data_IF_507791795435
#
_entry.id   IF_507791795435
#
_cell.length_a   1.000
_cell.length_b   1.000
_cell.length_c   1.000
_cell.angle_alpha   90.00
_cell.angle_beta   90.00
_cell.angle_gamma   90.00
#
_symmetry.space_group_name_H-M   'P 1'
#
loop_
_entity.id
_entity.type
_entity.pdbx_description
1 polymer ?
#
# COMPACT_ATOMS: atom_id res chain seq x y z
N UNK A 1 -15.34 29.52 0.29
CA UNK A 1 -14.75 29.52 1.76
C UNK A 1 -13.35 28.88 1.81
N UNK A 2 -13.28 27.07 1.75
CA UNK A 2 -11.73 26.74 1.59
C UNK A 2 -10.92 27.24 0.52
N UNK A 3 -11.81 27.65 -0.43
CA UNK A 3 -10.80 28.28 -1.93
C UNK A 3 -10.38 29.37 -1.39
N UNK A 4 -10.72 30.57 -0.87
CA UNK A 4 -10.76 31.75 -0.45
C UNK A 4 -9.47 31.63 1.14
N UNK A 5 -10.18 31.03 1.52
CA UNK A 5 -9.26 30.64 2.76
C UNK A 5 -7.62 30.16 2.19
N UNK A 6 -7.58 28.98 1.19
CA UNK A 6 -6.18 29.14 0.69
C UNK A 6 -5.38 29.97 -0.01
N UNK A 7 -6.02 30.83 -0.58
CA UNK A 7 -5.78 32.46 -1.40
C UNK A 7 -5.45 33.23 -0.17
N UNK A 8 -5.52 33.17 1.11
CA UNK A 8 -5.17 33.50 2.17
C UNK A 8 -3.95 32.71 2.91
N UNK A 9 -3.46 32.26 2.01
CA UNK A 9 -2.47 30.95 2.98
C UNK A 9 -2.56 30.32 3.48
N UNK A 10 -3.32 29.75 3.75
CA UNK A 10 -4.21 28.31 4.64
C UNK A 10 -3.09 27.24 3.71
N UNK A 11 -2.53 26.20 4.34
CA UNK A 11 -2.03 25.55 3.77
C UNK A 11 -2.48 24.05 4.28
N UNK A 12 -3.29 23.92 5.11
CA UNK A 12 -4.08 22.94 5.35
C UNK A 12 -5.15 22.25 5.28
N UNK A 13 -5.71 21.30 5.17
CA UNK A 13 -6.60 20.58 4.19
C UNK A 13 -8.07 21.13 4.47
N UNK A 14 -8.71 20.73 3.60
CA UNK A 14 -10.57 21.39 3.23
C UNK A 14 -11.22 20.49 4.59
N UNK A 15 -10.59 19.40 4.89
CA UNK A 15 -12.01 18.84 6.00
C UNK A 15 -11.34 19.29 7.37
N UNK A 16 -10.10 20.24 7.42
CA UNK A 16 -10.29 20.50 8.91
C UNK A 16 -10.86 22.04 9.08
N UNK A 17 -11.06 22.71 7.52
CA UNK A 17 -11.99 24.05 7.78
C UNK A 17 -13.71 23.40 7.28
N UNK A 18 -13.78 22.37 7.12
CA UNK A 18 -15.09 21.75 7.31
C UNK A 18 -15.70 21.31 8.22
N UNK A 19 -14.81 21.02 9.40
CA UNK A 19 -14.71 20.80 10.46
C UNK A 19 -14.86 21.84 11.88
N UNK A 20 -14.08 23.27 11.30
CA UNK A 20 -14.21 23.98 12.04
C UNK A 20 -15.41 24.76 11.77
N UNK A 21 -16.24 24.92 10.60
CA UNK A 21 -17.22 25.46 10.34
C UNK A 21 -18.61 25.13 10.40
N UNK A 22 -18.26 23.15 11.20
CA UNK A 22 -20.07 22.55 11.20
C UNK A 22 -20.27 23.37 12.65
N UNK A 23 -19.65 23.33 13.50
CA UNK A 23 -20.38 24.28 14.62
C UNK A 23 -21.53 24.98 14.56
N UNK A 24 -20.67 26.05 13.39
CA UNK A 24 -21.71 26.89 13.02
C UNK A 24 -22.90 26.96 12.20
N UNK A 25 -22.76 25.71 11.50
CA UNK A 25 -23.84 25.20 11.02
C UNK A 25 -24.82 23.94 11.54
N UNK A 26 -24.81 24.10 12.78
CA UNK A 26 -25.60 22.54 13.42
C UNK A 26 -27.08 23.43 14.14
N UNK A 27 -27.10 25.11 14.26
CA UNK A 27 -27.97 25.40 14.45
C UNK A 27 -28.83 25.28 13.62
N UNK A 28 -29.94 24.44 13.20
CA UNK A 28 -31.08 24.52 13.09
C UNK A 28 -32.33 24.82 13.62
N UNK A 29 -32.90 25.83 13.11
CA UNK A 29 -34.06 26.47 13.25
C UNK A 29 -34.12 27.85 13.28
N UNK A 30 -33.56 28.90 13.47
CA UNK A 30 -33.38 30.18 12.84
C UNK A 30 -32.23 30.70 12.17
N UNK A 31 -32.39 31.49 11.09
CA UNK A 31 -31.51 31.68 10.05
C UNK A 31 -31.28 33.12 10.88
N UNK A 32 -30.08 33.23 11.89
CA UNK A 32 -29.21 34.23 12.21
C UNK A 32 -28.05 34.49 11.67
N UNK A 33 -27.59 35.26 11.15
CA UNK A 33 -26.21 36.26 10.63
C UNK A 33 -24.95 35.69 11.33
N UNK A 34 -24.20 34.98 10.34
CA UNK A 34 -22.90 34.70 10.46
C UNK A 34 -22.13 35.72 11.56
N UNK A 35 -22.55 37.08 11.62
CA UNK A 35 -21.99 38.12 12.73
C UNK A 35 -23.06 38.03 14.10
N UNK A 36 -23.63 37.36 14.19
CA UNK A 36 -24.45 37.02 15.48
C UNK A 36 -24.47 35.82 16.15
N UNK A 37 -23.18 35.38 16.08
CA UNK A 37 -22.80 34.27 16.91
C UNK A 37 -21.51 34.65 17.62
N UNK A 38 -21.82 34.91 18.70
CA UNK A 38 -20.99 35.60 19.69
C UNK A 38 -19.72 34.11 20.25
N UNK A 39 -18.92 33.25 19.86
CA UNK A 39 -17.98 32.84 19.85
C UNK A 39 -17.87 32.62 21.12
N UNK A 40 -18.60 31.64 22.39
CA UNK A 40 -18.37 30.91 23.28
C UNK A 40 -17.17 30.19 23.19
N UNK A 41 -16.06 31.05 23.35
CA UNK A 41 -14.74 29.86 23.60
C UNK A 41 -14.98 28.26 24.05
N UNK A 42 -15.85 27.70 24.42
CA UNK A 42 -15.97 26.21 24.38
C UNK A 42 -16.01 25.88 23.05
N UNK A 43 -16.07 26.33 22.27
CA UNK A 43 -15.84 26.11 20.36
C UNK A 43 -14.39 26.04 20.16
N UNK A 44 -13.39 27.11 20.37
CA UNK A 44 -12.50 26.34 20.38
C UNK A 44 -11.78 24.98 20.97
N UNK A 45 -12.00 24.17 19.79
CA UNK A 45 -11.65 22.46 19.98
C UNK A 45 -10.65 22.48 20.98
N UNK A 46 -11.21 22.02 22.18
CA UNK A 46 -10.08 21.91 23.71
C UNK A 46 -8.89 20.51 23.24
N UNK A 47 -7.66 21.42 22.75
CA UNK A 47 -6.71 20.52 22.71
C UNK A 47 -6.49 19.06 23.43
N UNK A 48 -6.97 18.90 24.06
CA UNK A 48 -7.17 17.67 25.12
C UNK A 48 -8.29 16.82 24.09
N UNK A 49 -9.11 17.03 23.57
CA UNK A 49 -9.90 16.08 22.81
C UNK A 49 -9.34 15.80 21.63
N UNK A 50 -8.14 15.70 21.59
CA UNK A 50 -7.84 15.00 19.78
C UNK A 50 -8.07 13.77 19.84
N UNK A 51 -8.86 12.89 19.31
CA UNK A 51 -9.59 11.94 19.27
C UNK A 51 -8.45 10.82 19.49
N UNK A 52 -8.24 9.88 20.41
CA UNK A 52 -7.13 9.01 20.53
C UNK A 52 -6.71 7.92 19.37
N UNK A 53 -5.40 7.88 18.43
CA UNK A 53 -5.89 7.42 17.54
C UNK A 53 -5.83 5.91 17.66
N UNK A 54 -6.78 5.16 16.49
CA UNK A 54 -7.05 3.95 17.12
C UNK A 54 -5.86 3.23 16.93
N UNK A 55 -5.96 2.21 18.05
CA UNK A 55 -4.87 1.30 17.77
C UNK A 55 -4.84 0.52 16.08
N UNK A 56 -3.59 0.29 15.54
CA UNK A 56 -3.76 -0.44 14.50
C UNK A 56 -4.47 -1.78 14.28
N UNK A 57 -4.99 -2.09 13.49
CA UNK A 57 -6.14 -3.43 12.78
C UNK A 57 -4.37 -4.83 13.27
N UNK A 58 -5.12 -6.01 13.52
CA UNK A 58 -4.02 -7.11 13.48
C UNK A 58 -3.44 -7.26 11.78
N UNK A 59 -3.89 -6.81 10.77
CA UNK A 59 -3.52 -6.94 9.80
C UNK A 59 -3.10 -5.88 9.02
N UNK A 60 -2.69 -5.19 9.74
CA UNK A 60 -2.15 -3.65 9.31
C UNK A 60 -0.46 -4.08 10.04
N UNK A 61 -0.46 -4.50 11.38
CA UNK A 61 0.50 -4.99 12.03
C UNK A 61 1.07 -6.16 11.21
N UNK A 62 0.19 -7.40 10.72
CA UNK A 62 0.74 -8.46 9.82
C UNK A 62 1.56 -7.83 8.79
N UNK A 63 1.04 -6.81 7.64
CA UNK A 63 1.14 -5.69 7.09
C UNK A 63 2.78 -5.39 6.66
N UNK A 64 3.11 -4.76 8.06
CA UNK A 64 4.48 -3.87 8.34
C UNK A 64 5.22 -5.08 8.49
N UNK A 65 5.16 -6.80 9.24
CA UNK A 65 6.18 -7.40 9.38
C UNK A 65 6.75 -8.00 8.06
N UNK A 66 5.89 -7.94 7.48
CA UNK A 66 6.40 -7.99 5.83
C UNK A 66 6.69 -7.10 5.35
N UNK A 67 7.03 -5.89 5.60
CA UNK A 67 7.92 -5.17 5.42
C UNK A 67 9.53 -4.98 5.48
N UNK A 68 10.67 -4.83 4.68
CA UNK A 68 11.56 -4.20 4.92
C UNK A 68 11.39 -2.80 6.14
N UNK A 69 12.59 -2.91 6.89
CA UNK A 69 12.40 -1.88 8.66
C UNK A 69 12.86 -0.48 7.96
N UNK A 70 13.34 -0.74 6.57
CA UNK A 70 13.56 1.02 6.26
C UNK A 70 12.36 1.69 5.49
N UNK A 71 11.07 0.64 5.13
CA UNK A 71 9.91 0.83 4.67
C UNK A 71 8.89 1.69 5.48
N UNK A 72 8.77 0.95 6.68
CA UNK A 72 8.17 1.35 7.91
C UNK A 72 8.73 3.34 8.39
N UNK A 73 7.58 3.33 8.90
CA UNK A 73 7.15 4.96 9.99
C UNK A 73 7.94 4.31 10.97
N UNK A 74 8.63 5.59 11.12
CA UNK A 74 9.68 5.56 13.05
C UNK A 74 8.80 4.72 14.13
N UNK A 75 6.96 5.39 14.45
CA UNK A 75 6.39 5.03 14.77
C UNK A 75 5.55 3.06 14.43
N UNK A 76 5.66 3.50 13.57
CA UNK A 76 5.12 1.56 13.23
C UNK A 76 6.43 0.56 13.58
N UNK A 77 7.74 0.78 13.34
CA UNK A 77 9.23 0.07 14.22
C UNK A 77 8.57 0.06 15.94
N UNK A 78 8.61 1.27 16.27
CA UNK A 78 8.57 1.54 17.72
C UNK A 78 7.26 0.67 18.12
N UNK A 79 6.57 0.29 17.34
CA UNK A 79 4.78 0.15 18.04
C UNK A 79 5.28 -1.49 17.88
N UNK A 80 5.63 -1.90 17.23
CA UNK A 80 6.41 -3.61 16.50
C UNK A 80 7.10 -4.02 17.73
N UNK A 81 7.89 -2.94 18.14
CA UNK A 81 8.83 -3.25 19.00
C UNK A 81 8.02 -3.74 20.52
N UNK A 82 7.45 -2.73 20.73
CA UNK A 82 6.67 -2.74 22.53
C UNK A 82 5.68 -3.80 21.87
N UNK A 83 5.40 -4.34 20.59
CA UNK A 83 4.22 -5.42 20.63
C UNK A 83 5.28 -6.62 21.13
N UNK A 84 6.43 -7.05 20.34
CA UNK A 84 6.93 -8.03 20.35
C UNK A 84 7.83 -8.10 22.02
N UNK A 85 8.00 -6.89 22.67
CA UNK A 85 8.08 -6.99 24.26
C UNK A 85 6.92 -7.83 25.16
N UNK A 86 5.86 -7.22 24.53
CA UNK A 86 4.29 -7.59 25.30
C UNK A 86 4.64 -9.21 25.42
N UNK A 87 4.41 -9.42 23.99
CA UNK A 87 4.45 -11.05 23.91
C UNK A 87 5.73 -11.79 22.79
N UNK A 88 5.73 -13.07 23.85
CA UNK A 88 7.15 -13.78 23.26
C UNK A 88 6.74 -14.44 21.93
N UNK A 89 5.22 -14.82 21.64
CA UNK A 89 5.02 -15.81 21.13
C UNK A 89 4.91 -14.77 19.60
N UNK A 90 4.15 -13.44 19.76
CA UNK A 90 4.40 -12.47 18.30
C UNK A 90 5.77 -12.40 18.27
N UNK A 91 6.74 -11.59 18.79
CA UNK A 91 7.98 -12.02 18.65
C UNK A 91 8.98 -12.98 17.74
N UNK A 92 8.47 -14.05 18.97
CA UNK A 92 8.92 -15.58 17.42
C UNK A 92 8.25 -15.36 16.16
N UNK A 93 7.25 -15.28 16.35
CA UNK A 93 6.42 -15.26 14.75
C UNK A 93 7.19 -14.20 14.10
N UNK A 94 7.08 -13.18 14.36
CA UNK A 94 8.52 -11.49 14.15
C UNK A 94 8.76 -12.11 13.08
N UNK A 95 9.97 -12.93 13.84
CA UNK A 95 11.76 -13.16 13.58
C UNK A 95 11.14 -14.58 12.46
N UNK A 96 10.26 -15.53 12.57
CA UNK A 96 10.60 -16.74 11.40
C UNK A 96 9.82 -15.78 10.41
N UNK A 97 8.84 -14.83 10.53
CA UNK A 97 8.63 -13.87 9.41
C UNK A 97 9.90 -13.14 8.37
N UNK A 98 10.38 -12.31 9.44
CA UNK A 98 11.34 -11.77 9.25
C UNK A 98 12.49 -12.23 7.88
N UNK A 99 12.76 -13.51 8.77
CA UNK A 99 13.69 -14.71 8.49
C UNK A 99 13.26 -15.09 6.49
N UNK A 100 12.04 -15.52 6.96
CA UNK A 100 11.78 -16.24 5.43
C UNK A 100 11.34 -14.69 4.41
N UNK A 101 10.57 -13.99 4.31
CA UNK A 101 11.05 -12.56 4.04
C UNK A 101 12.22 -12.06 3.15
N UNK A 102 12.97 -12.41 3.95
CA UNK A 102 14.79 -12.00 3.57
C UNK A 102 14.88 -13.12 2.55
N UNK A 103 14.85 -14.54 2.75
CA UNK A 103 14.88 -15.26 2.12
C UNK A 103 14.76 -15.31 0.56
N UNK A 104 13.39 -14.63 0.78
CA UNK A 104 12.54 -14.23 -0.67
C UNK A 104 13.06 -13.55 -0.99
N UNK A 105 13.35 -12.64 -0.46
CA UNK A 105 14.46 -11.17 -1.27
C UNK A 105 15.58 -11.31 -1.78
N UNK A 106 16.16 -11.76 -0.95
CA UNK A 106 17.81 -12.20 -0.84
C UNK A 106 18.03 -13.55 -2.50
N UNK A 107 17.00 -14.94 -2.31
CA UNK A 107 17.03 -15.80 -3.02
C UNK A 107 17.47 -16.66 -2.39
N UNK A 108 17.81 -16.79 -1.16
CA UNK A 108 18.84 -18.05 -0.86
C UNK A 108 17.38 -19.22 -0.07
N UNK A 109 17.27 -20.23 -1.00
CA UNK A 109 16.60 -21.40 -1.65
C UNK A 109 17.45 -22.18 -0.66
N UNK A 110 18.22 -22.17 -0.73
CA UNK A 110 19.59 -23.51 -0.07
C UNK A 110 18.79 -23.31 1.76
N UNK A 111 18.50 -22.11 2.34
CA UNK A 111 17.96 -21.69 3.34
C UNK A 111 16.67 -22.39 3.80
N UNK A 112 15.78 -22.86 3.11
CA UNK A 112 14.53 -22.88 3.07
C UNK A 112 14.39 -24.19 4.16
N UNK A 113 15.27 -25.18 4.02
CA UNK A 113 15.49 -26.57 4.84
C UNK A 113 15.16 -26.06 6.36
N UNK A 114 16.44 -25.29 6.76
CA UNK A 114 16.38 -24.88 7.80
C UNK A 114 15.66 -23.79 8.60
N UNK A 115 14.68 -23.27 7.83
CA UNK A 115 13.28 -22.64 8.19
C UNK A 115 13.12 -23.19 8.49
N UNK A 116 12.13 -24.24 7.25
CA UNK A 116 11.13 -25.00 7.34
C UNK A 116 10.90 -25.60 8.91
N UNK A 117 12.46 -26.47 9.09
CA UNK A 117 12.49 -26.99 10.77
C UNK A 117 12.47 -26.28 11.93
N UNK A 118 12.67 -25.30 11.59
CA UNK A 118 12.68 -24.10 13.07
C UNK A 118 11.20 -23.76 12.91
N UNK A 119 10.55 -23.30 11.55
CA UNK A 119 9.09 -22.84 11.80
C UNK A 119 8.22 -24.26 12.47
N UNK A 120 8.79 -25.73 12.35
CA UNK A 120 7.85 -26.89 12.68
C UNK A 120 8.46 -26.96 14.75
N UNK A 121 9.02 -26.58 15.19
CA UNK A 121 9.95 -26.60 16.46
C UNK A 121 9.20 -25.62 17.00
N UNK A 122 9.37 -24.03 16.37
CA UNK A 122 9.28 -23.14 17.30
C UNK A 122 7.70 -22.24 16.81
N UNK A 123 7.14 -22.80 15.76
CA UNK A 123 6.38 -22.18 15.24
C UNK A 123 4.80 -21.80 15.83
N UNK A 124 4.04 -20.86 15.69
CA UNK A 124 2.41 -21.33 16.00
C UNK A 124 1.93 -22.01 14.78
N UNK A 125 0.97 -22.41 15.13
CA UNK A 125 -0.01 -23.21 14.42
C UNK A 125 -0.28 -22.86 12.95
N UNK A 126 -1.10 -21.40 12.75
CA UNK A 126 -1.25 -21.02 11.47
C UNK A 126 0.27 -21.30 10.51
N UNK A 127 1.39 -20.71 10.99
CA UNK A 127 3.04 -20.43 10.63
C UNK A 127 3.26 -22.40 10.06
N UNK A 128 3.11 -23.21 11.34
CA UNK A 128 3.45 -24.58 10.90
C UNK A 128 2.42 -25.05 9.92
N UNK A 129 1.04 -24.89 9.71
CA UNK A 129 0.06 -24.92 8.51
C UNK A 129 0.72 -24.65 7.40
N UNK A 130 1.04 -23.51 7.50
CA UNK A 130 1.83 -22.74 6.19
C UNK A 130 3.11 -23.48 5.67
N UNK A 131 3.82 -23.44 6.27
CA UNK A 131 5.13 -24.40 6.15
C UNK A 131 5.13 -25.63 5.96
N UNK A 132 3.82 -26.71 6.28
CA UNK A 132 3.36 -27.78 5.60
C UNK A 132 2.46 -27.32 4.36
N UNK A 133 2.07 -26.76 3.45
CA UNK A 133 1.99 -26.34 2.43
C UNK A 133 2.98 -26.35 1.65
N UNK A 134 3.67 -25.05 1.91
CA UNK A 134 5.52 -25.59 1.26
C UNK A 134 6.07 -26.62 0.94
N UNK A 135 5.67 -27.49 2.00
CA UNK A 135 6.60 -28.75 1.99
C UNK A 135 5.84 -29.40 0.73
N UNK A 136 4.04 -29.58 0.65
CA UNK A 136 4.21 -30.58 -0.59
C UNK A 136 4.64 -29.38 -1.75
N UNK A 137 4.56 -28.43 -2.00
CA UNK A 137 5.06 -27.85 -3.25
C UNK A 137 6.77 -27.73 -3.28
N UNK A 138 7.43 -28.20 -2.73
CA UNK A 138 8.79 -28.28 -1.85
C UNK A 138 9.38 -27.85 -3.13
N UNK A 139 9.78 -28.25 -4.28
CA UNK A 139 10.79 -27.71 -5.56
C UNK A 139 10.04 -26.70 -5.97
N UNK A 140 8.31 -26.48 -6.25
CA UNK A 140 8.67 -25.34 -6.89
C UNK A 140 8.74 -24.06 -6.38
N UNK A 141 9.00 -23.99 -4.85
CA UNK A 141 8.79 -23.06 -3.77
C UNK A 141 10.35 -23.01 -3.53
N UNK A 142 11.58 -23.80 -3.52
CA UNK A 142 12.97 -23.63 -3.54
C UNK A 142 13.35 -23.42 -5.21
N UNK A 143 12.39 -23.49 -6.12
CA UNK A 143 12.95 -22.86 -7.31
C UNK A 143 12.21 -21.38 -7.25
N UNK A 144 11.36 -21.17 -6.91
CA UNK A 144 10.96 -19.97 -6.76
C UNK A 144 11.50 -18.82 -5.93
N UNK A 145 12.56 -19.72 -4.69
CA UNK A 145 13.61 -18.68 -3.91
C UNK A 145 14.83 -18.67 -4.29
N UNK A 146 15.09 -19.75 -5.06
CA UNK A 146 16.53 -19.45 -6.08
C UNK A 146 16.43 -18.80 -7.06
N UNK A 147 15.46 -19.14 -8.36
CA UNK A 147 15.90 -18.54 -9.33
C UNK A 147 15.30 -16.89 -9.53
N UNK A 148 15.96 -16.23 -11.06
CA UNK A 148 15.23 -15.10 -10.79
C UNK A 148 14.46 -15.13 -11.93
N UNK A 149 13.32 -16.14 -12.18
CA UNK A 149 12.55 -15.94 -12.90
C UNK A 149 11.03 -16.17 -12.13
N UNK A 150 10.09 -15.27 -12.35
CA UNK A 150 9.25 -15.71 -11.55
C UNK A 150 7.99 -15.94 -12.78
N UNK A 151 6.67 -16.62 -12.37
CA UNK A 151 5.44 -16.33 -13.20
C UNK A 151 4.40 -15.41 -13.24
N UNK A 152 4.88 -14.58 -12.47
CA UNK A 152 3.97 -13.40 -12.26
C UNK A 152 3.81 -12.60 -13.74
N UNK A 153 4.80 -12.47 -14.53
CA UNK A 153 4.12 -12.28 -15.92
C UNK A 153 3.29 -13.03 -16.71
N UNK A 154 3.03 -14.40 -16.95
CA UNK A 154 2.22 -15.26 -16.78
C UNK A 154 0.80 -15.65 -16.03
N UNK A 155 1.26 -15.70 -15.31
CA UNK A 155 -0.38 -15.41 -13.80
C UNK A 155 -0.65 -13.81 -14.49
N UNK A 156 -0.24 -12.49 -14.27
CA UNK A 156 -0.05 -11.54 -15.10
C UNK A 156 -1.22 -11.62 -16.73
N UNK A 157 -0.79 -12.30 -17.70
CA UNK A 157 -1.81 -12.76 -19.12
C UNK A 157 -2.81 -13.54 -18.91
N UNK A 158 -2.59 -14.87 -17.88
CA UNK A 158 -3.66 -15.66 -17.83
C UNK A 158 -5.03 -14.99 -17.04
N UNK A 159 -4.73 -14.00 -15.48
CA UNK A 159 -5.75 -13.23 -15.08
C UNK A 159 -5.95 -12.11 -15.87
N UNK A 160 -5.80 -11.57 -17.25
CA UNK A 160 -6.16 -10.98 -18.06
C UNK A 160 -7.02 -11.36 -19.03
N UNK A 161 -6.61 -12.45 -19.19
CA UNK A 161 -7.23 -13.77 -20.55
C UNK A 161 -8.72 -14.20 -19.83
N UNK A 162 -8.62 -14.63 -18.02
CA UNK A 162 -9.66 -15.08 -17.49
C UNK A 162 -10.59 -13.91 -17.28
N UNK A 163 -10.01 -12.60 -16.88
CA UNK A 163 -11.07 -11.24 -17.16
C UNK A 163 -12.03 -11.34 -18.41
N UNK A 164 -11.25 -11.05 -19.39
CA UNK A 164 -11.31 -10.40 -20.21
C UNK A 164 -12.66 -11.81 -20.82
N UNK A 165 -12.74 -13.09 -20.82
CA UNK A 165 -13.37 -13.90 -20.62
C UNK A 165 -14.78 -14.07 -19.56
N UNK A 166 -14.68 -13.52 -18.39
CA UNK A 166 -15.70 -13.45 -17.36
C UNK A 166 -16.07 -11.76 -18.00
N UNK A 167 -16.06 -10.93 -18.59
CA UNK A 167 -16.89 -9.87 -19.26
C UNK A 167 -17.31 -10.14 -20.21
N UNK A 168 -17.51 -11.56 -20.72
CA UNK A 168 -17.90 -11.47 -21.67
C UNK A 168 -19.00 -13.07 -21.38
N UNK A 169 -19.21 -13.23 -19.69
CA UNK A 169 -19.86 -14.50 -18.94
C UNK A 169 -19.56 -15.45 -19.90
N UNK A 170 -18.65 -15.72 -20.09
CA UNK A 170 -17.92 -17.49 -21.05
C UNK A 170 -18.52 -17.55 -21.99
N UNK A 171 -19.17 -16.43 -22.47
CA UNK A 171 -19.91 -16.78 -24.04
C UNK A 171 -19.36 -16.17 -25.17
N UNK A 172 -17.99 -16.41 -25.05
CA UNK A 172 -17.29 -15.78 -26.04
C UNK A 172 -16.48 -17.16 -27.05
N UNK A 173 -16.76 -16.79 -28.68
CA UNK A 173 -16.16 -17.97 -29.15
C UNK A 173 -14.74 -17.29 -29.21
N UNK A 174 -13.46 -18.65 -29.56
CA UNK A 174 -12.06 -18.36 -29.36
C UNK A 174 -11.62 -17.04 -30.15
N UNK A 175 -12.52 -16.99 -31.22
CA UNK A 175 -12.22 -15.86 -32.53
C UNK A 175 -12.56 -14.62 -31.69
N UNK A 176 -13.68 -14.50 -31.22
CA UNK A 176 -14.11 -12.99 -30.61
C UNK A 176 -13.25 -13.04 -29.10
N UNK A 177 -12.54 -13.77 -28.44
CA UNK A 177 -11.63 -13.90 -27.47
C UNK A 177 -10.47 -12.87 -27.95
N UNK A 178 -9.88 -13.55 -28.87
CA UNK A 178 -8.50 -13.43 -30.00
C UNK A 178 -8.31 -12.02 -29.86
N UNK A 179 -9.19 -11.39 -30.59
CA UNK A 179 -10.08 -9.96 -30.95
C UNK A 179 -10.11 -9.11 -29.98
N UNK A 180 -10.92 -9.62 -28.80
CA UNK A 180 -10.93 -8.56 -28.04
C UNK A 180 -9.39 -8.51 -27.12
N UNK A 181 -8.36 -9.69 -26.90
CA UNK A 181 -7.31 -9.53 -26.66
C UNK A 181 -6.24 -8.80 -27.43
N UNK A 182 -6.23 -9.00 -28.65
CA UNK A 182 -5.57 -8.04 -29.39
C UNK A 182 -5.54 -6.86 -29.73
N UNK A 183 -7.00 -6.20 -29.48
CA UNK A 183 -7.38 -4.62 -29.46
C UNK A 183 -7.35 -3.80 -28.24
N UNK A 184 -7.65 -4.71 -27.20
CA UNK A 184 -7.01 -4.29 -25.70
C UNK A 184 -5.21 -4.03 -26.04
N UNK A 185 -4.25 -5.13 -26.45
CA UNK A 185 -3.13 -4.87 -26.66
C UNK A 185 -2.86 -3.60 -27.86
N UNK A 186 -3.63 -3.09 -28.45
CA UNK A 186 -3.11 -2.29 -29.43
C UNK A 186 -3.14 -0.89 -29.02
N UNK A 187 -4.96 -0.81 -28.01
CA UNK A 187 -4.65 0.31 -27.12
C UNK A 187 -4.12 0.97 -26.26
N UNK A 188 -3.40 -0.13 -25.51
CA UNK A 188 -2.05 -0.05 -24.36
C UNK A 188 -1.12 0.46 -25.16
N UNK A 189 -0.44 -0.10 -26.27
CA UNK A 189 0.57 0.42 -26.65
C UNK A 189 0.43 1.93 -27.80
N UNK A 190 -0.96 1.97 -28.21
CA UNK A 190 -0.91 3.51 -28.67
C UNK A 190 -0.64 4.11 -27.36
N UNK A 191 -1.57 4.32 -26.52
CA UNK A 191 -1.45 4.85 -25.42
C UNK A 191 -0.28 5.40 -24.51
N UNK A 192 0.77 4.26 -24.08
CA UNK A 192 2.00 4.26 -24.24
C UNK A 192 3.01 4.86 -24.81
N UNK A 193 2.62 4.95 -26.65
CA UNK A 193 3.41 5.84 -26.95
C UNK A 193 3.33 7.33 -27.55
N UNK A 194 1.90 7.61 -26.91
CA UNK A 194 1.44 9.26 -26.55
C UNK A 194 1.96 9.70 -25.54
N UNK A 195 2.12 8.56 -24.24
CA UNK A 195 2.44 8.95 -23.10
C UNK A 195 4.37 9.48 -23.03
N UNK A 196 4.68 8.47 -23.84
CA UNK A 196 6.28 9.30 -24.22
C UNK A 196 6.62 9.94 -24.86
N UNK A 197 5.13 10.35 -25.69
CA UNK A 197 5.66 11.64 -26.72
C UNK A 197 5.56 12.96 -25.88
N UNK A 198 4.82 12.59 -24.58
CA UNK A 198 4.66 13.72 -23.72
C UNK A 198 5.44 14.20 -22.67
N UNK A 199 6.14 13.07 -22.48
CA UNK A 199 7.19 13.17 -21.38
C UNK A 199 8.95 13.61 -22.27
N UNK A 200 9.12 12.96 -23.58
CA UNK A 200 10.25 13.95 -24.26
C UNK A 200 10.22 15.26 -24.61
N UNK A 201 9.01 16.26 -24.03
CA UNK A 201 9.25 17.83 -24.73
C UNK A 201 9.08 18.49 -23.32
N UNK A 202 9.74 18.29 -22.32
CA UNK A 202 9.77 19.15 -21.70
C UNK A 202 11.34 19.49 -20.69
N UNK A 203 11.94 20.10 -20.79
CA UNK A 203 13.15 20.94 -19.93
C UNK A 203 14.49 20.31 -20.30
N UNK A 204 15.05 20.73 -21.22
CA UNK A 204 16.68 21.69 -20.65
C UNK A 204 16.79 23.22 -20.39
N UNK A 205 16.70 23.63 -19.66
CA UNK A 205 17.36 24.76 -19.13
C UNK A 205 18.75 24.93 -18.84
N UNK A 206 19.71 25.85 -19.04
CA UNK A 206 21.12 25.94 -18.26
C UNK A 206 21.97 24.96 -19.16
N UNK A 207 23.05 25.91 -19.77
CA UNK A 207 24.55 25.69 -20.17
C UNK A 207 24.78 26.79 -20.82
N UNK A 208 24.79 27.78 -19.88
CA UNK A 208 25.60 29.21 -20.62
C UNK A 208 26.12 30.24 -19.38
N UNK A 209 27.16 29.26 -19.28
CA UNK A 209 28.15 29.84 -18.00
C UNK A 209 29.42 29.23 -18.04
N UNK A 210 30.54 30.06 -18.91
CA UNK A 210 31.90 29.63 -18.89
C UNK A 210 32.85 30.23 -20.16
N UNK A 211 32.27 31.70 -20.17
CA UNK A 211 33.38 32.44 -20.96
C UNK A 211 33.85 34.33 -20.37
N UNK A 212 33.90 34.18 -19.03
CA UNK A 212 34.67 35.58 -18.79
C UNK A 212 35.71 35.19 -17.30
N UNK A 213 36.70 35.55 -17.75
CA UNK A 213 37.89 35.83 -16.29
C UNK A 213 38.24 34.32 -15.70
#
# INVERSE_FOLDING_TARGET
>A
MYREIKEQGYTGSSTAVGRFVAPFRAHKGKARSFKSVEPELATMVNPEEVKKKRPPTALQIAHWMIFKEEQRLEWQQSYLTQLCEKDSQIAQTYELIQEFTSMLREREGERLDEWLERVENQGVGELQSFAQGLKKDYEAVKAGLTLSWSNGQTEGQVHRLKLIKRQMYGRGSFTLLRKRVLHRAETKRRKRRAQKGSRGLGRKPGDQAALAS
#
